data_IF_834087967892
#
_entry.id   IF_834087967892
#
_cell.length_a   1.000
_cell.length_b   1.000
_cell.length_c   1.000
_cell.angle_alpha   90.00
_cell.angle_beta   90.00
_cell.angle_gamma   90.00
#
_symmetry.space_group_name_H-M   'P 1'
#
loop_
_entity.id
_entity.type
_entity.pdbx_description
1 polymer ?
#
# COMPACT_ATOMS: atom_id res chain seq x y z
N UNK A 1 39.73 -17.96 -13.07
CA UNK A 1 38.02 -18.45 -13.22
C UNK A 1 37.10 -18.13 -12.91
N UNK A 2 36.06 -17.34 -13.28
CA UNK A 2 34.61 -16.54 -12.79
C UNK A 2 34.51 -15.64 -14.14
N UNK A 3 33.90 -15.51 -14.69
CA UNK A 3 33.73 -14.78 -16.26
C UNK A 3 32.22 -15.08 -16.46
N UNK A 4 31.82 -15.33 -15.64
CA UNK A 4 30.13 -16.06 -15.93
C UNK A 4 29.24 -15.10 -15.52
N UNK A 5 29.32 -14.49 -14.51
CA UNK A 5 28.47 -13.08 -13.90
C UNK A 5 28.32 -11.75 -14.65
N UNK A 6 29.59 -11.62 -15.35
CA UNK A 6 29.69 -10.24 -15.97
C UNK A 6 28.09 -10.29 -17.34
N UNK A 7 28.06 -11.16 -17.75
CA UNK A 7 27.31 -11.23 -19.01
C UNK A 7 25.17 -11.07 -18.42
N UNK A 8 25.05 -12.16 -17.78
CA UNK A 8 23.52 -11.69 -16.96
C UNK A 8 23.48 -10.17 -16.38
N UNK A 9 24.50 -9.58 -16.06
CA UNK A 9 23.85 -8.44 -15.35
C UNK A 9 23.49 -7.37 -16.62
N UNK A 10 24.75 -7.16 -17.41
CA UNK A 10 23.93 -6.59 -19.03
C UNK A 10 22.68 -6.84 -19.40
N UNK A 11 22.33 -7.90 -19.55
CA UNK A 11 20.94 -8.49 -19.92
C UNK A 11 19.85 -7.72 -19.09
N UNK A 12 19.97 -8.16 -17.75
CA UNK A 12 19.06 -7.48 -17.51
C UNK A 12 18.73 -5.75 -17.29
N UNK A 13 20.00 -4.89 -17.34
CA UNK A 13 19.80 -3.69 -17.70
C UNK A 13 19.28 -3.52 -18.97
N UNK A 14 20.13 -4.16 -20.15
CA UNK A 14 19.61 -3.58 -21.39
C UNK A 14 17.76 -3.84 -21.10
N UNK A 15 17.19 -4.45 -20.87
CA UNK A 15 15.53 -5.69 -20.49
C UNK A 15 15.22 -4.47 -19.29
N UNK A 16 15.71 -3.43 -18.60
CA UNK A 16 14.67 -2.47 -18.00
C UNK A 16 14.93 -1.47 -18.40
N UNK A 17 16.03 -0.68 -19.31
CA UNK A 17 15.95 0.51 -20.43
C UNK A 17 15.25 0.20 -21.49
N UNK A 18 14.40 -0.91 -22.27
CA UNK A 18 13.71 -1.16 -22.94
C UNK A 18 12.38 -1.07 -22.53
N UNK A 19 11.93 -1.46 -21.25
CA UNK A 19 10.52 -1.25 -20.68
C UNK A 19 10.58 0.66 -20.03
N UNK A 20 11.99 1.23 -19.82
CA UNK A 20 11.84 2.63 -19.69
C UNK A 20 11.31 3.44 -20.57
N UNK A 21 11.97 2.84 -21.73
CA UNK A 21 11.57 3.43 -23.06
C UNK A 21 10.50 3.49 -23.32
N UNK A 22 9.53 1.86 -23.42
CA UNK A 22 8.66 1.98 -23.72
C UNK A 22 7.44 2.61 -22.87
N UNK A 23 7.51 2.60 -21.97
CA UNK A 23 7.17 3.21 -20.69
C UNK A 23 6.87 5.05 -20.96
N UNK A 24 8.16 5.35 -21.37
CA UNK A 24 8.39 7.08 -21.65
C UNK A 24 7.71 7.45 -22.32
N UNK A 25 6.76 6.83 -23.88
CA UNK A 25 6.36 7.22 -24.89
C UNK A 25 4.48 7.30 -24.53
N UNK A 26 4.26 6.66 -23.24
CA UNK A 26 2.96 6.39 -23.00
C UNK A 26 2.34 7.44 -21.91
N UNK A 27 2.24 8.42 -22.85
CA UNK A 27 2.09 9.66 -21.79
C UNK A 27 0.46 9.52 -21.33
N UNK A 28 -0.34 9.06 -21.97
CA UNK A 28 -1.92 9.13 -22.06
C UNK A 28 -1.96 7.92 -20.73
N UNK A 29 -1.51 7.01 -20.65
CA UNK A 29 -1.15 5.83 -19.08
C UNK A 29 -1.99 6.26 -18.05
N UNK A 30 -3.13 5.56 -17.69
CA UNK A 30 -4.03 5.78 -16.49
C UNK A 30 -4.06 4.15 -15.83
N UNK A 31 -3.54 3.51 -15.90
CA UNK A 31 -3.39 2.56 -14.97
C UNK A 31 -2.44 1.63 -15.11
N UNK A 32 -1.19 1.21 -14.23
CA UNK A 32 -0.07 0.93 -13.79
C UNK A 32 -0.25 0.22 -12.99
N UNK A 33 0.25 -1.25 -13.64
CA UNK A 33 -0.52 -2.50 -12.57
C UNK A 33 1.23 -3.44 -13.01
N UNK A 34 2.19 -2.95 -11.24
CA UNK A 34 3.27 -3.51 -11.33
C UNK A 34 3.47 -5.22 -10.45
N UNK A 35 2.69 -5.99 -10.89
CA UNK A 35 2.68 -6.98 -10.08
C UNK A 35 3.84 -8.54 -9.99
N UNK A 36 5.03 -7.48 -9.51
CA UNK A 36 6.32 -8.02 -9.18
C UNK A 36 6.81 -7.37 -8.34
N UNK A 37 7.99 -8.71 -7.69
CA UNK A 37 8.78 -8.33 -6.61
C UNK A 37 10.03 -7.42 -6.58
N UNK A 38 10.38 -7.36 -7.65
CA UNK A 38 11.53 -6.63 -8.20
C UNK A 38 11.50 -4.97 -8.11
N UNK A 39 12.14 -4.60 -6.79
CA UNK A 39 12.31 -3.64 -7.08
C UNK A 39 13.11 -2.48 -7.79
N UNK A 40 13.80 -3.19 -8.92
CA UNK A 40 14.61 -2.52 -9.59
C UNK A 40 13.50 -1.72 -10.69
N UNK A 41 11.97 -2.33 -10.76
CA UNK A 41 11.28 -1.28 -11.35
C UNK A 41 11.05 -0.21 -10.98
N UNK A 42 11.14 -0.19 -9.48
CA UNK A 42 10.73 1.60 -8.94
C UNK A 42 11.94 2.41 -9.86
N UNK A 43 13.26 2.19 -10.21
CA UNK A 43 13.76 2.64 -10.62
C UNK A 43 13.47 3.13 -11.97
N UNK A 44 13.22 1.97 -13.28
CA UNK A 44 12.26 1.87 -14.09
C UNK A 44 11.18 3.42 -14.53
N UNK A 45 9.64 3.16 -13.64
CA UNK A 45 8.92 4.19 -13.37
C UNK A 45 9.72 5.23 -13.13
N UNK A 46 9.83 5.57 -11.84
CA UNK A 46 10.55 7.15 -11.96
C UNK A 46 11.29 7.66 -12.59
N UNK A 47 11.70 7.17 -13.80
CA UNK A 47 12.52 8.52 -14.94
C UNK A 47 10.96 8.71 -16.02
N UNK A 48 9.66 8.01 -15.48
CA UNK A 48 8.67 8.37 -16.42
C UNK A 48 7.50 9.25 -15.50
N UNK A 49 6.92 9.81 -16.44
CA UNK A 49 5.94 10.72 -16.37
C UNK A 49 4.53 10.71 -16.72
N UNK A 50 3.41 10.03 -16.24
CA UNK A 50 1.94 10.10 -16.79
C UNK A 50 1.03 10.51 -15.90
N UNK A 51 0.79 12.21 -17.02
CA UNK A 51 -0.16 13.06 -16.06
C UNK A 51 -1.03 12.80 -15.93
N UNK A 52 -1.63 11.26 -17.17
CA UNK A 52 -3.22 11.03 -16.52
C UNK A 52 -3.17 9.81 -15.78
N UNK A 53 -2.19 9.48 -15.02
CA UNK A 53 -2.24 8.24 -13.99
C UNK A 53 -3.14 8.25 -12.81
N UNK A 54 -4.25 7.55 -13.31
CA UNK A 54 -5.33 7.62 -12.02
C UNK A 54 -5.13 6.39 -11.06
N UNK A 55 -4.79 4.88 -11.57
CA UNK A 55 -4.59 3.47 -10.89
C UNK A 55 -3.25 3.39 -10.55
N UNK A 56 -2.61 2.90 -9.79
CA UNK A 56 -1.36 2.51 -9.40
C UNK A 56 -1.42 1.55 -8.27
N UNK A 57 -1.07 0.04 -9.32
CA UNK A 57 -0.83 -0.89 -7.86
C UNK A 57 0.55 -1.81 -8.12
N UNK A 58 1.27 -1.79 -7.07
CA UNK A 58 2.17 -2.87 -7.00
C UNK A 58 2.89 -3.82 -5.91
N UNK A 59 3.31 -4.80 -6.23
CA UNK A 59 3.62 -5.57 -4.73
C UNK A 59 5.38 -5.20 -4.35
N UNK A 60 5.62 -3.97 -4.86
CA UNK A 60 6.79 -3.18 -4.15
C UNK A 60 6.60 -2.68 -2.92
N UNK A 61 7.10 -2.38 -1.99
CA UNK A 61 6.95 -1.91 -0.47
C UNK A 61 7.08 -0.35 -0.79
N UNK A 62 6.61 0.24 0.04
CA UNK A 62 6.07 1.88 -0.15
C UNK A 62 7.98 2.52 0.36
N UNK A 63 9.04 2.91 -0.31
CA UNK A 63 10.27 3.41 -0.10
C UNK A 63 10.23 5.00 -0.67
N UNK A 64 11.01 5.31 0.02
CA UNK A 64 11.64 6.92 -0.84
C UNK A 64 11.57 6.97 -2.22
N UNK A 65 11.83 6.21 -2.95
CA UNK A 65 11.49 6.36 -4.52
C UNK A 65 10.78 6.22 -4.93
N UNK A 66 9.51 5.42 -4.32
CA UNK A 66 8.59 4.89 -5.28
C UNK A 66 7.28 6.23 -4.22
N UNK A 67 7.40 6.60 -3.29
CA UNK A 67 6.67 7.95 -3.08
C UNK A 67 6.94 9.50 -4.19
N UNK A 68 8.50 9.12 -4.09
CA UNK A 68 8.85 10.84 -5.12
C UNK A 68 8.60 10.37 -6.42
N UNK A 69 7.77 9.13 -6.81
CA UNK A 69 7.40 8.63 -8.23
C UNK A 69 5.70 8.77 -7.77
N UNK A 70 5.31 8.45 -6.91
CA UNK A 70 3.88 8.66 -6.66
C UNK A 70 3.63 10.33 -6.45
N UNK A 71 4.05 11.05 -5.70
CA UNK A 71 4.04 12.79 -5.50
C UNK A 71 3.71 13.52 -6.76
N UNK A 72 4.26 12.52 -8.19
CA UNK A 72 4.64 13.35 -9.18
C UNK A 72 3.10 13.27 -10.42
N UNK A 73 2.43 12.11 -9.20
CA UNK A 73 0.84 11.72 -9.96
C UNK A 73 -0.37 12.22 -9.52
N UNK A 74 -0.62 13.78 -8.90
CA UNK A 74 -1.29 14.16 -7.76
C UNK A 74 -3.03 13.44 -8.65
N UNK A 75 -3.14 13.56 -9.81
CA UNK A 75 -4.53 12.56 -10.36
C UNK A 75 -4.64 11.59 -10.04
N UNK A 76 -4.06 10.56 -8.94
CA UNK A 76 -3.88 9.33 -8.81
C UNK A 76 -5.12 9.09 -7.53
N UNK A 77 -6.04 8.43 -8.28
CA UNK A 77 -7.57 8.62 -7.32
C UNK A 77 -7.45 6.74 -6.38
N UNK A 78 -6.54 5.47 -7.34
CA UNK A 78 -6.16 4.33 -6.16
C UNK A 78 -5.09 4.39 -6.40
N UNK A 79 -4.65 3.97 -5.29
CA UNK A 79 -2.93 3.40 -5.02
C UNK A 79 -3.34 2.20 -3.64
N UNK A 80 -2.44 0.79 -4.28
CA UNK A 80 -1.83 -0.31 -4.21
C UNK A 80 -0.75 -0.47 -4.14
N UNK A 81 -0.04 -0.63 -2.78
CA UNK A 81 1.00 -1.23 -2.54
C UNK A 81 1.00 -2.36 -1.76
N UNK A 82 2.63 -2.42 -1.72
CA UNK A 82 2.32 -4.14 -0.63
C UNK A 82 1.91 -3.92 0.32
N UNK A 83 0.97 -5.04 0.78
CA UNK A 83 0.93 -5.36 2.08
C UNK A 83 1.50 -6.05 3.03
N UNK A 84 2.93 -6.75 2.28
CA UNK A 84 3.55 -7.36 3.56
C UNK A 84 4.28 -6.20 4.57
N UNK A 85 4.69 -6.78 5.46
CA UNK A 85 5.82 -5.56 6.63
C UNK A 85 6.73 -6.80 6.40
N UNK A 86 8.07 -6.14 6.24
CA UNK A 86 9.53 -6.70 6.67
C UNK A 86 9.74 -6.63 7.87
N UNK A 87 9.71 -7.92 8.24
CA UNK A 87 10.02 -7.62 9.78
C UNK A 87 11.82 -6.57 10.04
N UNK A 88 12.51 -6.88 8.79
CA UNK A 88 14.21 -6.96 9.09
C UNK A 88 14.47 -5.23 9.25
N UNK A 89 13.71 -4.45 9.45
CA UNK A 89 13.91 -3.50 9.50
C UNK A 89 13.17 -2.06 9.94
N UNK A 90 13.33 -2.33 11.25
CA UNK A 90 12.30 -0.44 11.90
C UNK A 90 13.56 0.10 11.92
N UNK A 91 14.09 1.18 10.44
CA UNK A 91 14.51 1.96 10.46
C UNK A 91 13.71 3.10 10.67
N UNK A 92 14.61 3.92 11.70
CA UNK A 92 13.73 5.67 11.99
C UNK A 92 13.70 6.71 10.78
N UNK A 93 14.07 6.00 9.77
CA UNK A 93 14.23 6.82 8.35
C UNK A 93 12.50 7.23 8.61
N UNK A 94 12.75 8.87 8.56
CA UNK A 94 11.83 9.28 8.15
C UNK A 94 11.09 9.12 7.01
N UNK A 95 10.24 8.77 6.54
CA UNK A 95 9.32 8.58 5.35
C UNK A 95 8.74 10.02 4.60
N UNK A 96 9.47 10.29 3.61
CA UNK A 96 8.98 11.03 3.18
C UNK A 96 6.94 11.31 2.91
N UNK A 97 6.66 12.40 3.04
CA UNK A 97 5.11 12.08 3.51
C UNK A 97 4.78 12.30 1.84
N UNK A 98 3.48 10.94 1.33
CA UNK A 98 2.62 10.65 0.35
C UNK A 98 1.72 11.98 0.31
N UNK A 99 1.77 12.80 -0.67
CA UNK A 99 0.93 13.71 -0.82
C UNK A 99 -0.45 13.28 -2.02
N UNK A 100 -1.45 12.92 -2.21
CA UNK A 100 -2.10 12.49 -3.25
C UNK A 100 -3.74 13.28 -2.72
N UNK A 101 -4.06 13.96 -3.51
CA UNK A 101 -5.03 14.83 -2.88
C UNK A 101 -6.26 14.61 -3.33
N UNK A 102 -6.34 13.40 -4.55
CA UNK A 102 -7.84 12.82 -4.93
C UNK A 102 -7.26 11.55 -5.19
N UNK A 103 -7.13 11.07 -3.91
CA UNK A 103 -6.66 9.41 -3.22
C UNK A 103 -8.00 9.27 -3.06
N UNK A 104 -8.95 7.91 -3.44
CA UNK A 104 -10.12 7.98 -2.82
C UNK A 104 -9.97 6.04 -2.20
N UNK A 105 -9.24 5.30 -3.02
CA UNK A 105 -9.05 3.90 -2.50
C UNK A 105 -7.06 3.68 -1.95
N UNK A 106 -7.11 3.38 -0.69
CA UNK A 106 -5.87 2.71 -0.71
C UNK A 106 -5.76 1.46 0.14
N UNK A 107 -4.78 1.16 -0.72
CA UNK A 107 -4.47 -0.29 -0.10
C UNK A 107 -2.59 -0.74 0.14
N UNK A 108 -2.50 -1.18 1.41
CA UNK A 108 -1.50 -1.37 2.14
C UNK A 108 -0.91 -1.88 3.11
N UNK A 109 0.19 -2.08 3.58
CA UNK A 109 0.21 -2.25 5.35
C UNK A 109 0.10 -1.32 6.01
N UNK A 110 0.15 -1.14 7.32
CA UNK A 110 0.16 -0.08 8.55
C UNK A 110 0.86 0.73 8.56
N UNK A 111 2.75 0.46 8.18
CA UNK A 111 3.39 1.35 7.85
C UNK A 111 3.32 2.53 7.04
N UNK A 112 2.55 1.94 5.70
CA UNK A 112 2.29 2.57 4.45
C UNK A 112 1.14 3.38 5.01
N UNK A 113 0.05 3.25 5.66
CA UNK A 113 -0.76 4.38 6.32
C UNK A 113 0.03 5.10 6.84
N UNK A 114 0.83 5.07 7.65
CA UNK A 114 1.54 6.62 8.18
C UNK A 114 2.57 7.31 7.50
N UNK A 115 2.73 6.99 6.44
CA UNK A 115 3.03 7.66 5.44
C UNK A 115 2.11 8.64 4.55
N UNK A 116 1.09 8.47 4.76
CA UNK A 116 -0.14 9.25 3.69
C UNK A 116 -0.54 10.63 4.75
N UNK A 117 -0.44 11.58 3.86
CA UNK A 117 -0.90 12.88 4.99
C UNK A 117 -1.92 13.46 3.39
N UNK A 118 -2.66 14.32 3.66
CA UNK A 118 -3.24 15.69 2.96
C UNK A 118 -4.02 14.63 1.77
N UNK A 119 -4.56 13.51 2.73
CA UNK A 119 -5.76 12.69 2.22
C UNK A 119 -7.29 12.97 2.41
N UNK A 120 -7.79 13.90 1.62
CA UNK A 120 -9.00 14.23 2.46
C UNK A 120 -10.17 13.80 1.54
N UNK A 121 -9.95 12.53 0.60
CA UNK A 121 -10.80 12.38 -0.70
C UNK A 121 -10.90 11.21 -0.24
N UNK A 122 -10.48 10.43 0.80
CA UNK A 122 -10.13 8.73 0.72
C UNK A 122 -11.72 8.57 1.42
N UNK A 123 -11.98 7.55 0.62
CA UNK A 123 -13.27 6.95 0.38
C UNK A 123 -13.02 5.59 1.34
N UNK A 124 -12.18 5.13 1.34
CA UNK A 124 -12.01 3.37 1.35
C UNK A 124 -10.28 3.06 1.55
N UNK A 125 -9.92 1.80 2.80
CA UNK A 125 -8.97 1.52 3.10
C UNK A 125 -8.80 0.27 2.82
N UNK A 126 -7.78 -0.56 2.73
CA UNK A 126 -7.46 -1.50 3.27
C UNK A 126 -6.22 -1.84 3.80
N UNK A 127 -5.99 -2.19 5.05
CA UNK A 127 -5.05 -1.89 5.89
C UNK A 127 -4.48 -3.26 6.37
N UNK A 128 -3.57 -4.07 6.11
CA UNK A 128 -2.97 -5.37 6.59
C UNK A 128 -1.81 -4.89 7.45
N UNK A 129 -1.59 -5.84 8.67
CA UNK A 129 -0.71 -5.69 9.56
C UNK A 129 0.05 -7.48 10.00
N UNK A 130 1.23 -7.69 9.57
CA UNK A 130 1.62 -8.86 10.28
C UNK A 130 1.32 -9.09 11.72
N UNK A 131 1.77 -10.32 12.00
CA UNK A 131 1.85 -10.53 13.60
C UNK A 131 2.27 -9.73 14.38
N UNK A 132 3.57 -9.07 14.11
CA UNK A 132 4.52 -8.48 14.83
C UNK A 132 4.46 -6.83 15.13
N UNK A 133 3.40 -6.45 14.18
CA UNK A 133 2.89 -4.87 14.15
C UNK A 133 2.01 -4.75 15.72
N UNK A 134 2.96 -4.31 16.59
CA UNK A 134 2.29 -3.90 17.66
C UNK A 134 1.76 -2.29 18.29
N UNK A 135 1.60 -1.70 16.78
CA UNK A 135 0.73 -0.26 16.60
C UNK A 135 0.06 -0.70 15.63
N UNK A 136 -1.25 -0.87 15.73
CA UNK A 136 -2.15 -0.66 14.93
C UNK A 136 -2.76 1.02 14.91
N UNK A 137 -2.76 1.45 16.42
CA UNK A 137 -3.30 2.61 16.79
C UNK A 137 -2.95 3.81 15.81
N UNK A 138 -0.99 3.48 15.38
CA UNK A 138 -0.55 4.63 14.32
C UNK A 138 -1.04 4.91 12.97
N UNK A 139 -1.65 3.60 12.25
CA UNK A 139 -2.11 3.84 11.72
C UNK A 139 -3.48 4.37 11.14
N UNK A 140 -4.39 3.70 12.24
CA UNK A 140 -5.78 4.44 12.22
C UNK A 140 -5.71 6.05 12.87
N UNK A 141 -4.73 6.42 13.83
CA UNK A 141 -4.82 7.56 14.14
C UNK A 141 -4.56 8.66 12.53
N UNK A 142 -3.42 8.18 11.96
CA UNK A 142 -3.16 8.61 10.78
C UNK A 142 -4.31 8.76 9.63
N UNK A 143 -5.03 7.29 9.78
CA UNK A 143 -5.89 7.57 8.40
C UNK A 143 -7.55 8.80 9.38
N UNK A 144 -7.45 8.74 10.53
CA UNK A 144 -8.53 10.53 11.40
C UNK A 144 -7.97 11.27 10.81
N UNK A 145 -6.23 11.52 11.24
CA UNK A 145 -6.00 12.78 10.82
C UNK A 145 -6.12 12.98 9.09
N UNK A 146 -6.02 12.33 8.02
CA UNK A 146 -6.04 12.93 6.63
C UNK A 146 -7.43 11.89 5.67
N UNK A 147 -8.93 11.47 6.88
CA UNK A 147 -9.82 11.36 6.13
C UNK A 147 -11.18 10.85 6.70
N UNK A 148 -10.74 11.87 8.28
CA UNK A 148 -11.86 11.69 9.11
C UNK A 148 -13.30 12.08 8.14
N UNK A 149 -13.75 13.21 8.15
CA UNK A 149 -15.02 13.21 7.63
C UNK A 149 -15.08 12.25 5.84
N UNK A 150 -14.69 11.39 5.19
CA UNK A 150 -14.73 10.94 3.88
C UNK A 150 -14.25 9.70 4.08
N UNK A 151 -13.74 9.11 4.85
CA UNK A 151 -13.86 7.66 5.05
C UNK A 151 -14.48 6.90 5.20
N UNK A 152 -15.46 6.07 4.65
CA UNK A 152 -16.84 5.10 4.56
C UNK A 152 -16.57 3.62 5.21
N UNK A 153 -15.48 2.97 4.38
CA UNK A 153 -14.75 1.88 3.86
C UNK A 153 -13.45 1.71 5.14
N UNK A 154 -13.78 0.49 5.73
CA UNK A 154 -12.22 0.12 6.65
C UNK A 154 -12.19 -1.31 6.27
N UNK A 155 -11.28 -1.78 5.78
CA UNK A 155 -11.05 -3.38 5.82
C UNK A 155 -9.73 -3.59 6.34
N UNK A 156 -9.82 -4.33 7.35
CA UNK A 156 -8.28 -4.78 8.24
C UNK A 156 -8.17 -6.40 8.22
N UNK A 157 -6.56 -6.44 7.83
CA UNK A 157 -6.32 -7.80 7.64
C UNK A 157 -5.06 -7.76 8.91
N UNK A 158 -5.48 -9.14 9.62
CA UNK A 158 -4.10 -8.79 10.86
C UNK A 158 -3.76 -10.47 11.16
N UNK A 159 -2.80 -10.45 11.67
CA UNK A 159 -2.23 -12.19 11.88
C UNK A 159 -2.34 -11.99 13.26
N UNK A 160 -3.20 -13.10 14.07
CA UNK A 160 -3.53 -12.88 14.86
C UNK A 160 -5.32 -12.29 15.68
N UNK A 161 -5.77 -12.67 16.76
CA UNK A 161 -6.76 -11.92 17.51
C UNK A 161 -6.29 -10.59 18.47
N UNK A 162 -6.47 -9.13 17.97
CA UNK A 162 -6.04 -7.93 18.64
C UNK A 162 -7.75 -7.50 19.00
N UNK A 163 -8.43 -7.51 20.30
CA UNK A 163 -9.59 -6.94 20.55
C UNK A 163 -9.35 -5.56 20.77
N UNK A 164 -8.43 -4.58 21.09
CA UNK A 164 -8.05 -3.85 21.11
C UNK A 164 -8.25 -2.47 19.92
N UNK A 165 -7.75 -3.58 18.62
CA UNK A 165 -8.48 -2.73 16.90
C UNK A 165 -9.64 -2.29 17.13
N UNK A 166 -10.58 -3.05 17.46
CA UNK A 166 -12.10 -2.74 18.02
C UNK A 166 -12.00 -1.18 18.08
N UNK A 167 -11.71 -1.09 19.48
CA UNK A 167 -11.88 -0.25 20.73
C UNK A 167 -11.39 1.10 19.90
N UNK A 168 -9.89 0.53 19.46
CA UNK A 168 -9.07 2.10 18.46
C UNK A 168 -9.96 2.22 17.33
N UNK A 169 -10.76 1.85 16.56
CA UNK A 169 -11.34 2.18 15.52
C UNK A 169 -12.73 3.03 16.16
N UNK A 170 -13.13 2.28 16.69
CA UNK A 170 -14.76 2.84 17.73
C UNK A 170 -14.08 4.35 17.71
N UNK A 171 -13.15 4.51 18.49
CA UNK A 171 -12.52 5.90 19.16
C UNK A 171 -12.37 6.67 18.04
N UNK A 172 -11.63 6.47 17.12
CA UNK A 172 -10.84 7.05 16.19
C UNK A 172 -11.72 7.22 15.05
N UNK A 173 -12.61 6.51 14.41
CA UNK A 173 -13.11 6.52 12.85
C UNK A 173 -14.83 6.26 13.60
N UNK A 174 -15.16 6.84 14.28
CA UNK A 174 -17.13 6.28 14.61
C UNK A 174 -17.61 6.39 13.60
N UNK A 175 -17.67 7.42 12.32
CA UNK A 175 -18.10 7.46 11.14
C UNK A 175 -17.89 6.27 9.97
N UNK A 176 -17.37 5.58 10.66
CA UNK A 176 -17.13 4.03 9.53
C UNK A 176 -18.33 3.32 8.98
N UNK A 177 -18.80 3.47 7.54
CA UNK A 177 -20.54 2.90 7.19
C UNK A 177 -20.07 1.16 7.01
N UNK A 178 -18.98 0.76 7.00
CA UNK A 178 -18.66 -0.59 6.59
C UNK A 178 -17.23 -0.53 7.24
N UNK A 179 -17.16 -1.84 8.25
CA UNK A 179 -15.86 -2.00 8.71
C UNK A 179 -16.02 -3.56 8.38
N UNK A 180 -14.92 -4.18 7.84
CA UNK A 180 -14.58 -5.43 7.42
C UNK A 180 -13.00 -5.60 8.22
N UNK A 181 -12.87 -6.61 9.31
CA UNK A 181 -12.25 -7.59 9.92
C UNK A 181 -11.50 -8.87 9.38
N UNK A 182 -10.44 -9.17 8.78
CA UNK A 182 -10.38 -10.35 8.88
C UNK A 182 -8.88 -11.04 9.40
N UNK A 183 -8.95 -12.07 10.01
CA UNK A 183 -7.78 -12.63 10.75
C UNK A 183 -6.89 -13.68 9.84
N UNK A 184 -6.03 -13.58 9.63
CA UNK A 184 -5.31 -15.13 9.16
C UNK A 184 -4.58 -15.67 10.13
N UNK A 185 -4.82 -16.63 10.39
CA UNK A 185 -4.79 -18.06 11.09
C UNK A 185 -3.27 -18.36 10.19
N UNK A 186 -2.13 -18.74 10.85
CA UNK A 186 -1.02 -19.46 10.56
C UNK A 186 -1.52 -20.54 11.47
N UNK A 187 -2.45 -22.13 10.12
CA UNK A 187 -1.86 -22.94 11.08
C UNK A 187 -0.98 -23.54 10.31
N UNK A 188 0.22 -23.59 11.76
CA UNK A 188 1.23 -24.63 11.61
C UNK A 188 1.19 -25.74 10.85
N UNK A 189 1.79 -25.53 9.24
CA UNK A 189 1.76 -26.96 8.92
C UNK A 189 1.08 -27.54 7.66
N UNK A 190 -0.12 -26.99 7.07
CA UNK A 190 -1.19 -27.22 6.31
C UNK A 190 -1.53 -26.18 5.62
N UNK A 191 -1.58 -25.77 4.18
CA UNK A 191 -2.09 -24.73 3.14
C UNK A 191 -3.63 -24.68 3.44
N UNK A 192 -4.35 -24.86 4.08
CA UNK A 192 -5.54 -24.28 3.79
C UNK A 192 -5.75 -23.37 5.17
N UNK A 193 -5.46 -21.64 4.34
CA UNK A 193 -5.84 -20.95 4.87
C UNK A 193 -7.50 -20.65 5.08
N UNK A 194 -7.85 -20.57 6.56
CA UNK A 194 -9.40 -20.28 7.32
C UNK A 194 -9.12 -19.19 7.62
N UNK A 195 -9.87 -18.45 6.07
CA UNK A 195 -10.08 -16.89 6.61
C UNK A 195 -11.68 -16.71 7.45
N UNK A 196 -11.33 -16.62 8.75
CA UNK A 196 -13.04 -16.24 9.55
C UNK A 196 -13.21 -14.49 9.21
N UNK A 197 -13.76 -14.45 7.96
CA UNK A 197 -14.50 -13.16 7.68
C UNK A 197 -15.62 -12.56 8.46
N UNK A 198 -15.65 -11.77 9.83
CA UNK A 198 -16.53 -10.79 10.47
C UNK A 198 -16.74 -9.31 9.55
N UNK A 199 -17.71 -9.33 8.56
CA UNK A 199 -18.20 -8.38 8.17
C UNK A 199 -19.96 -7.51 9.20
N UNK A 200 -18.81 -6.30 9.89
CA UNK A 200 -19.86 -5.79 10.88
C UNK A 200 -20.55 -4.81 9.80
N UNK A 201 -21.79 -4.54 9.73
CA UNK A 201 -22.70 -3.68 9.05
C UNK A 201 -23.56 -2.71 9.65
N UNK A 202 -23.03 -1.46 9.79
CA UNK A 202 -24.30 -0.37 10.72
C UNK A 202 -25.18 -0.02 9.28
N UNK A 203 -26.62 -1.18 9.46
CA UNK A 203 -27.55 -0.63 9.37
C UNK A 203 -28.32 0.34 9.85
N UNK A 204 -28.90 1.69 9.11
CA UNK A 204 -29.22 2.33 9.73
C UNK A 204 -30.87 2.09 9.78
N UNK A 205 -31.24 2.47 10.76
CA UNK A 205 -32.85 2.43 11.13
C UNK A 205 -33.29 3.26 11.16
#
# INVERSE_FOLDING_TARGET
MNRIGSSANSHLSAYYLLIQKALSVLHELQVIKLLVHDAHYITVVNHCTFPSLRHFECLLKLSNPLIKFLNRHPSLSYLQVSQHEDTSVLSDDIFPTLSLPKLQYFAGNGQSVSAISDVSTLRAAIVSWDAVDTAPDLAIKALERSSFDTLTLLSCRRRGWNLDLIQIISDHLPDILSLHISNVLLVDSNPTEVSHVFGIFKTDV
#
